data_IF_847500532714
#
_entry.id   IF_847500532714
#
_cell.length_a   1.000
_cell.length_b   1.000
_cell.length_c   1.000
_cell.angle_alpha   90.00
_cell.angle_beta   90.00
_cell.angle_gamma   90.00
#
_symmetry.space_group_name_H-M   'P 1'
#
loop_
_entity.id
_entity.type
_entity.pdbx_description
1 polymer ?
#
# COMPACT_ATOMS: atom_id res chain seq x y z
N UNK A 1 -44.51 27.79 -26.05
CA UNK A 1 -44.41 26.33 -25.87
C UNK A 1 -43.17 26.15 -26.93
N UNK A 2 -41.86 25.35 -26.44
CA UNK A 2 -41.56 24.18 -26.04
C UNK A 2 -41.61 23.16 -27.82
N UNK A 3 -40.85 22.95 -28.34
CA UNK A 3 -39.66 21.82 -28.76
C UNK A 3 -38.35 21.75 -28.47
N UNK A 4 -37.93 20.75 -27.67
CA UNK A 4 -37.25 19.61 -27.74
C UNK A 4 -36.03 20.01 -27.59
N UNK A 5 -35.55 20.40 -26.28
CA UNK A 5 -33.92 20.16 -25.90
C UNK A 5 -34.13 18.43 -25.94
N UNK A 6 -33.55 17.89 -26.35
CA UNK A 6 -32.54 16.60 -26.07
C UNK A 6 -31.55 15.80 -26.99
N UNK A 7 -30.16 16.66 -26.88
CA UNK A 7 -29.67 15.80 -27.46
C UNK A 7 -27.74 16.04 -27.23
N UNK A 8 -27.96 16.13 -25.67
CA UNK A 8 -26.36 16.29 -25.25
C UNK A 8 -26.52 15.51 -24.14
N UNK A 9 -27.04 14.07 -24.01
CA UNK A 9 -27.15 13.16 -23.46
C UNK A 9 -27.00 11.85 -23.76
N UNK A 10 -25.81 11.59 -25.03
CA UNK A 10 -25.77 10.30 -24.94
C UNK A 10 -24.29 10.02 -25.04
N UNK A 11 -23.36 10.27 -24.95
CA UNK A 11 -21.85 9.97 -24.83
C UNK A 11 -21.17 10.23 -23.45
N UNK A 12 -21.86 9.36 -22.47
CA UNK A 12 -21.05 8.79 -20.92
C UNK A 12 -21.88 7.48 -21.12
N UNK A 13 -21.90 6.90 -21.85
CA UNK A 13 -22.37 5.77 -21.55
C UNK A 13 -21.68 4.38 -22.44
N UNK A 14 -20.15 4.49 -21.69
CA UNK A 14 -19.29 3.92 -22.10
C UNK A 14 -18.06 3.75 -20.55
N UNK A 15 -18.48 3.68 -19.44
CA UNK A 15 -17.50 3.56 -18.58
C UNK A 15 -18.00 2.59 -17.77
N UNK A 16 -17.41 1.18 -19.36
CA UNK A 16 -17.25 -0.46 -19.36
C UNK A 16 -16.78 0.11 -17.55
N UNK A 17 -16.90 -1.01 -16.83
CA UNK A 17 -16.43 -1.23 -15.16
C UNK A 17 -15.09 -1.26 -14.97
N UNK A 18 -14.35 -0.32 -15.55
CA UNK A 18 -13.10 -0.66 -15.45
C UNK A 18 -12.44 -0.99 -14.08
N UNK A 19 -11.16 -1.74 -13.50
CA UNK A 19 -11.10 -1.98 -11.85
C UNK A 19 -10.47 -0.46 -11.47
N UNK A 20 -10.62 -0.56 -10.65
CA UNK A 20 -10.22 0.77 -9.99
C UNK A 20 -8.41 0.98 -10.17
N UNK A 21 -8.09 2.16 -10.07
CA UNK A 21 -6.49 2.54 -10.15
C UNK A 21 -6.37 2.00 -9.23
N UNK A 22 -4.93 1.82 -9.70
CA UNK A 22 -4.12 1.30 -7.97
C UNK A 22 -3.40 2.70 -7.39
N UNK A 23 -3.31 2.05 -6.40
CA UNK A 23 -2.85 3.13 -5.03
C UNK A 23 -1.72 3.12 -4.69
N UNK A 24 -0.63 4.07 -4.60
CA UNK A 24 0.26 4.47 -3.78
C UNK A 24 0.64 5.00 -3.58
N UNK A 25 0.86 4.67 -1.98
CA UNK A 25 0.74 5.21 -1.05
C UNK A 25 2.00 6.00 -0.51
N UNK A 26 2.25 7.00 0.19
CA UNK A 26 3.64 7.51 1.15
C UNK A 26 3.42 7.57 2.50
N UNK A 27 3.82 7.04 3.50
CA UNK A 27 3.62 7.15 4.91
C UNK A 27 4.69 7.20 5.51
N UNK A 28 5.24 8.77 5.66
CA UNK A 28 6.32 8.89 6.39
C UNK A 28 5.96 8.71 7.68
N UNK A 29 6.55 7.69 8.86
CA UNK A 29 6.77 7.45 10.12
C UNK A 29 7.52 7.55 10.90
N UNK A 30 7.59 7.67 12.13
CA UNK A 30 8.60 7.54 13.51
C UNK A 30 8.17 6.48 14.20
N UNK A 31 8.55 5.70 13.98
CA UNK A 31 8.71 4.41 14.48
C UNK A 31 9.02 4.60 16.19
N UNK A 32 8.60 4.09 17.27
CA UNK A 32 8.80 4.84 18.54
C UNK A 32 9.28 3.01 19.43
N UNK A 33 10.48 3.31 20.23
CA UNK A 33 10.99 2.45 20.86
C UNK A 33 10.47 1.75 22.23
N UNK A 34 9.94 0.57 22.21
CA UNK A 34 8.89 -0.06 23.36
C UNK A 34 9.91 -1.09 23.91
N UNK A 35 9.42 -1.36 25.33
CA UNK A 35 10.21 -2.37 25.86
C UNK A 35 9.36 -3.49 26.62
N UNK A 36 10.28 -4.45 25.85
CA UNK A 36 9.69 -5.89 26.01
C UNK A 36 10.19 -6.72 26.98
N UNK A 37 10.27 -6.68 27.86
CA UNK A 37 10.93 -6.99 29.09
C UNK A 37 12.33 -5.96 29.89
N UNK A 38 13.72 -6.82 29.30
CA UNK A 38 14.72 -6.67 29.28
C UNK A 38 15.06 -5.76 27.36
N UNK A 39 14.18 -5.97 26.74
CA UNK A 39 14.41 -6.07 25.37
C UNK A 39 13.76 -4.75 24.78
N UNK A 40 14.08 -4.63 23.79
CA UNK A 40 13.71 -3.15 23.60
C UNK A 40 13.00 -3.57 21.55
N UNK A 41 11.90 -2.88 21.20
CA UNK A 41 11.51 -2.61 19.53
C UNK A 41 11.18 -1.74 19.35
N UNK A 42 11.24 -1.32 17.84
CA UNK A 42 10.15 -0.50 17.43
C UNK A 42 8.56 -0.41 17.23
N UNK A 43 7.97 0.35 17.24
CA UNK A 43 6.59 0.31 16.92
C UNK A 43 5.93 1.62 16.88
N UNK A 44 4.94 1.42 15.61
CA UNK A 44 4.47 2.18 15.60
C UNK A 44 2.46 1.95 15.13
N UNK A 45 2.05 2.05 16.02
CA UNK A 45 0.51 2.34 16.79
C UNK A 45 -0.06 3.26 15.75
N UNK A 46 0.28 4.19 15.15
CA UNK A 46 -0.18 5.46 14.55
C UNK A 46 -0.74 5.40 13.17
N UNK A 47 0.08 4.63 12.45
CA UNK A 47 -0.14 3.78 11.08
C UNK A 47 -2.11 3.55 10.74
N UNK A 48 -2.60 2.80 11.72
CA UNK A 48 -4.09 2.46 12.14
C UNK A 48 -4.90 3.69 11.71
N UNK A 49 -4.29 4.76 11.77
CA UNK A 49 -5.04 6.31 11.85
C UNK A 49 -5.03 6.90 10.87
N UNK A 50 -3.82 6.09 10.16
CA UNK A 50 -3.62 7.20 8.86
C UNK A 50 -4.12 7.31 7.33
N UNK A 51 -3.83 8.38 6.54
CA UNK A 51 -5.34 8.81 5.67
C UNK A 51 -4.93 7.72 4.62
N UNK A 52 -3.73 6.88 4.91
CA UNK A 52 -3.58 5.62 3.51
C UNK A 52 -4.22 4.45 4.00
N UNK A 53 -4.26 4.07 5.22
CA UNK A 53 -5.31 3.05 5.49
C UNK A 53 -6.49 3.21 5.73
N UNK A 54 -6.57 4.71 5.94
CA UNK A 54 -8.31 4.87 5.64
C UNK A 54 -8.80 4.76 4.06
N UNK A 55 -8.09 5.60 3.42
CA UNK A 55 -8.60 5.41 2.01
C UNK A 55 -8.20 3.72 1.76
N UNK A 56 -7.37 3.27 1.57
CA UNK A 56 -6.89 1.53 1.40
C UNK A 56 -8.89 1.07 1.94
N UNK A 57 -9.30 1.23 2.88
CA UNK A 57 -10.51 0.90 3.75
C UNK A 57 -11.44 1.27 2.89
N UNK A 58 -11.62 2.32 2.07
CA UNK A 58 -12.66 2.90 1.70
C UNK A 58 -12.70 2.31 0.24
N UNK A 59 -11.76 2.15 -0.79
CA UNK A 59 -11.97 2.09 -1.66
C UNK A 59 -11.85 0.60 -2.06
N UNK A 60 -11.30 -0.25 -0.99
CA UNK A 60 -11.80 -1.92 -0.60
C UNK A 60 -13.68 -1.70 -1.04
N UNK A 61 -14.61 -0.71 0.06
CA UNK A 61 -15.80 -0.60 0.12
C UNK A 61 -16.53 -0.59 -1.26
N UNK A 62 -15.48 0.85 -2.06
CA UNK A 62 -16.72 1.40 -2.91
C UNK A 62 -15.74 0.86 -4.29
N UNK A 63 -15.21 0.13 -4.68
CA UNK A 63 -14.49 -0.33 -5.60
C UNK A 63 -15.50 -1.38 -6.86
N UNK A 64 -15.32 -0.87 -8.00
CA UNK A 64 -16.39 -2.46 -8.51
C UNK A 64 -15.46 -3.09 -8.74
N UNK A 65 -15.98 -4.45 -8.64
CA UNK A 65 -15.18 -5.67 -9.31
C UNK A 65 -14.45 -5.34 -10.47
N UNK A 66 -13.55 -5.56 -10.52
CA UNK A 66 -12.92 -5.87 -12.51
C UNK A 66 -13.16 -6.76 -13.21
N UNK A 67 -13.61 -6.30 -14.69
CA UNK A 67 -14.19 -6.96 -15.73
C UNK A 67 -12.96 -8.77 -15.89
N UNK A 68 -13.41 -9.55 -15.83
CA UNK A 68 -12.24 -10.57 -16.68
C UNK A 68 -11.38 -11.13 -15.42
N UNK A 69 -10.07 -11.72 -15.59
CA UNK A 69 -9.74 -12.99 -14.74
C UNK A 69 -8.27 -11.71 -13.80
N UNK A 70 -8.80 -10.77 -13.42
CA UNK A 70 -7.41 -9.86 -12.48
C UNK A 70 -8.80 -10.70 -10.96
N UNK A 71 -7.55 -10.94 -10.50
CA UNK A 71 -7.55 -11.78 -8.94
C UNK A 71 -8.05 -10.38 -7.97
N UNK A 72 -7.80 -8.56 -7.99
CA UNK A 72 -8.24 -7.96 -7.42
C UNK A 72 -8.79 -6.84 -7.81
N UNK A 73 -10.18 -6.21 -6.92
CA UNK A 73 -10.49 -4.94 -7.41
C UNK A 73 -9.70 -3.52 -7.50
N UNK A 74 -8.46 -3.50 -6.87
CA UNK A 74 -7.55 -2.35 -6.82
C UNK A 74 -6.26 -3.43 -5.92
N UNK A 75 -5.10 -2.20 -6.51
CA UNK A 75 -3.97 -3.12 -5.48
C UNK A 75 -3.41 -1.59 -4.96
N UNK A 76 -3.11 -1.74 -3.70
CA UNK A 76 -1.95 -0.78 -2.99
C UNK A 76 -0.60 -0.95 -2.89
N UNK A 77 0.21 0.30 -3.50
CA UNK A 77 1.18 0.00 -3.25
C UNK A 77 1.95 0.72 -1.99
N UNK A 78 2.21 0.16 -0.60
CA UNK A 78 2.20 1.66 0.43
C UNK A 78 3.91 1.50 0.34
N UNK A 79 4.54 2.64 0.74
CA UNK A 79 5.35 2.64 0.90
C UNK A 79 5.66 3.15 2.38
N UNK A 80 6.11 2.66 3.00
CA UNK A 80 6.04 2.75 4.64
C UNK A 80 7.71 3.53 4.76
N UNK A 81 7.83 4.62 5.33
CA UNK A 81 8.83 5.42 5.05
C UNK A 81 9.17 5.68 6.45
N UNK A 82 10.46 5.11 6.35
CA UNK A 82 11.49 5.27 8.06
C UNK A 82 12.35 6.66 7.64
N UNK A 83 12.97 6.75 8.89
CA UNK A 83 14.48 7.57 8.98
C UNK A 83 15.52 6.36 8.73
N UNK A 84 16.68 6.73 7.86
CA UNK A 84 17.89 6.53 7.51
C UNK A 84 18.34 5.43 8.41
N UNK A 85 18.43 5.86 9.89
CA UNK A 85 19.26 5.52 11.02
C UNK A 85 18.03 4.96 12.34
N UNK A 86 16.76 5.20 11.68
CA UNK A 86 16.04 4.73 12.83
C UNK A 86 15.62 3.41 13.65
N UNK A 87 16.80 2.12 13.25
CA UNK A 87 16.99 1.13 13.93
C UNK A 87 18.36 1.81 15.32
N UNK A 88 19.58 2.56 14.89
CA UNK A 88 20.17 3.11 16.10
C UNK A 88 19.67 3.57 17.22
N UNK A 89 17.92 3.53 17.30
CA UNK A 89 17.37 4.27 18.47
C UNK A 89 16.96 3.27 19.93
N UNK A 90 17.38 2.08 18.97
CA UNK A 90 17.01 0.44 20.06
C UNK A 90 18.69 0.23 20.27
N UNK A 91 18.88 0.30 21.57
CA UNK A 91 19.77 0.29 22.76
C UNK A 91 20.15 -1.14 22.67
N UNK A 92 19.11 -2.12 23.15
CA UNK A 92 19.52 -3.33 23.38
C UNK A 92 18.00 -4.08 22.60
N UNK A 93 18.06 -4.38 21.21
CA UNK A 93 17.12 -4.69 20.07
C UNK A 93 16.63 -6.40 20.35
N UNK A 94 15.27 -6.47 20.53
CA UNK A 94 14.97 -7.72 20.86
C UNK A 94 15.13 -8.80 19.49
N UNK A 95 15.19 -8.13 18.34
CA UNK A 95 15.59 -8.31 16.42
C UNK A 95 17.12 -8.16 16.58
N UNK A 96 17.99 -8.91 15.52
CA UNK A 96 18.67 -8.88 14.85
C UNK A 96 18.78 -7.66 14.19
N UNK A 97 17.75 -8.01 13.42
CA UNK A 97 17.73 -7.04 12.07
C UNK A 97 16.87 -5.92 12.30
N UNK A 98 16.51 -4.82 11.80
CA UNK A 98 15.30 -3.96 11.72
C UNK A 98 14.06 -4.45 12.31
N UNK A 99 13.46 -4.63 12.99
CA UNK A 99 11.97 -4.77 12.91
C UNK A 99 10.74 -3.82 13.47
N UNK A 100 9.93 -3.48 13.29
CA UNK A 100 8.76 -2.73 13.72
C UNK A 100 7.57 -3.59 13.73
N UNK A 101 7.24 -3.16 15.22
CA UNK A 101 5.92 -3.82 15.20
C UNK A 101 4.87 -2.80 15.22
N UNK A 102 3.66 -3.51 14.19
CA UNK A 102 2.26 -2.97 13.92
C UNK A 102 1.08 -3.66 14.67
N UNK A 103 0.19 -3.08 14.92
CA UNK A 103 -1.05 -3.03 15.29
C UNK A 103 -1.77 -4.21 14.57
N UNK A 104 -1.99 -5.03 15.52
CA UNK A 104 -2.60 -6.22 14.57
C UNK A 104 -4.13 -6.12 13.59
N UNK A 105 -3.65 -6.57 12.66
CA UNK A 105 -5.32 -6.36 11.26
C UNK A 105 -4.90 -4.88 10.98
N UNK A 106 -3.68 -4.17 10.91
CA UNK A 106 -3.73 -3.00 11.08
C UNK A 106 -4.06 -2.88 9.02
N UNK A 107 -3.65 -3.65 8.18
CA UNK A 107 -4.19 -3.89 7.03
C UNK A 107 -5.12 -4.83 6.38
N UNK A 108 -5.47 -5.89 7.33
CA UNK A 108 -6.76 -6.55 7.00
C UNK A 108 -7.11 -7.41 8.00
N UNK A 109 -8.40 -7.54 8.07
CA UNK A 109 -9.26 -8.34 9.50
C UNK A 109 -8.42 -9.75 9.38
N UNK A 110 -8.08 -9.94 10.53
CA UNK A 110 -6.88 -11.30 10.74
C UNK A 110 -5.75 -11.06 10.46
N UNK A 111 -5.25 -10.65 9.63
CA UNK A 111 -3.79 -10.49 9.58
C UNK A 111 -2.78 -10.34 10.69
N UNK A 112 -2.16 -11.54 10.83
CA UNK A 112 -1.12 -11.37 11.37
C UNK A 112 0.09 -10.65 11.23
N UNK A 113 0.11 -9.52 11.53
CA UNK A 113 1.60 -8.42 11.14
C UNK A 113 1.78 -8.42 12.46
N UNK A 114 2.49 -9.41 13.09
CA UNK A 114 3.40 -8.82 14.40
C UNK A 114 4.66 -7.89 14.29
N UNK A 115 5.21 -8.08 13.00
CA UNK A 115 6.33 -7.06 12.68
C UNK A 115 6.61 -7.30 10.96
N UNK A 116 7.31 -6.23 10.83
CA UNK A 116 7.98 -6.08 9.25
C UNK A 116 9.28 -5.71 9.58
N UNK A 117 10.37 -7.17 8.76
CA UNK A 117 11.46 -6.72 9.23
C UNK A 117 12.81 -6.33 8.05
N UNK A 118 13.66 -5.55 8.20
CA UNK A 118 14.17 -4.86 7.48
C UNK A 118 15.47 -6.01 6.82
N UNK A 119 15.49 -6.50 5.60
CA UNK A 119 17.13 -7.43 5.39
C UNK A 119 17.22 -6.81 4.16
N UNK A 120 18.77 -6.38 4.17
CA UNK A 120 19.23 -5.79 3.44
C UNK A 120 19.35 -6.61 1.98
N UNK A 121 19.39 -7.67 1.59
CA UNK A 121 19.22 -8.32 0.37
C UNK A 121 18.38 -8.12 -0.51
N UNK A 122 16.93 -8.32 0.22
CA UNK A 122 15.93 -7.66 -0.11
C UNK A 122 15.47 -6.15 -0.93
N UNK A 123 15.83 -5.20 0.26
CA UNK A 123 15.90 -4.14 -0.37
C UNK A 123 16.62 -3.44 -1.92
N UNK A 124 18.11 -4.29 -1.87
CA UNK A 124 17.69 -4.52 -3.11
C UNK A 124 17.24 -4.96 -4.35
N UNK A 125 15.77 -5.67 -4.12
CA UNK A 125 15.53 -6.53 -5.03
C UNK A 125 14.09 -6.32 -5.11
N UNK A 126 13.36 -4.58 -5.36
CA UNK A 126 12.45 -4.13 -5.04
C UNK A 126 11.13 -4.86 -5.82
N UNK A 127 11.61 -5.18 -7.28
CA UNK A 127 10.68 -5.86 -8.25
C UNK A 127 9.82 -7.16 -7.58
N UNK A 128 10.77 -7.97 -6.79
CA UNK A 128 10.20 -9.59 -6.52
C UNK A 128 9.66 -9.75 -4.96
N UNK A 129 10.35 -8.23 -3.83
CA UNK A 129 9.97 -8.17 -3.00
C UNK A 129 9.47 -7.01 -2.10
N UNK A 130 7.92 -7.83 -1.27
CA UNK A 130 7.55 -6.75 -0.48
C UNK A 130 7.95 -7.62 0.96
N UNK A 131 7.87 -6.23 1.80
CA UNK A 131 7.96 -6.58 3.28
C UNK A 131 6.38 -7.04 4.15
N UNK A 132 5.51 -7.06 3.74
CA UNK A 132 4.20 -7.99 4.04
C UNK A 132 3.23 -7.64 2.75
N UNK A 133 2.13 -8.07 2.82
CA UNK A 133 1.23 -8.54 2.49
C UNK A 133 0.43 -8.90 2.70
N UNK A 134 -1.06 -7.95 2.67
CA UNK A 134 -2.74 -8.57 2.93
C UNK A 134 -3.47 -8.63 2.02
N UNK A 135 -4.46 -9.15 2.19
CA UNK A 135 -5.68 -9.09 1.32
C UNK A 135 -6.62 -8.67 2.32
N UNK A 136 -7.42 -7.89 1.89
CA UNK A 136 -9.08 -7.48 2.66
C UNK A 136 -10.30 -7.99 1.59
N UNK A 137 -10.83 -8.60 2.24
CA UNK A 137 -11.96 -9.16 1.53
C UNK A 137 -13.34 -8.39 2.65
N UNK A 138 -14.02 -7.55 1.61
CA UNK A 138 -14.92 -6.93 2.26
C UNK A 138 -16.47 -6.56 1.17
N UNK A 139 -17.55 -7.42 1.86
CA UNK A 139 -19.32 -7.21 1.02
C UNK A 139 -18.91 -8.05 -0.68
N UNK A 140 -18.13 -8.78 -0.82
CA UNK A 140 -17.83 -9.81 -1.70
C UNK A 140 -16.31 -8.92 -2.69
N UNK A 141 -15.82 -8.22 -2.45
CA UNK A 141 -14.39 -7.99 -2.84
C UNK A 141 -13.50 -7.84 -2.15
N UNK A 142 -12.87 -7.97 -3.45
CA UNK A 142 -10.91 -8.40 -2.34
C UNK A 142 -10.33 -7.75 -3.17
N UNK A 143 -9.30 -6.66 -2.26
CA UNK A 143 -8.51 -5.94 -2.45
C UNK A 143 -6.85 -6.29 -1.83
N UNK A 144 -6.17 -6.17 -2.76
CA UNK A 144 -4.66 -6.21 -1.90
C UNK A 144 -3.83 -5.05 -1.59
N UNK A 145 -2.86 -5.22 -0.76
CA UNK A 145 -1.87 -4.49 -0.31
C UNK A 145 -0.43 -4.50 -0.30
N UNK A 146 0.30 -4.17 -0.88
CA UNK A 146 1.68 -4.66 -0.79
C UNK A 146 2.49 -3.35 0.14
N UNK A 147 3.16 -3.65 0.83
CA UNK A 147 3.87 -2.92 1.82
C UNK A 147 5.34 -3.09 1.73
N UNK A 148 6.44 -1.80 1.65
CA UNK A 148 7.21 -1.43 1.33
C UNK A 148 8.28 -0.67 2.09
N UNK A 149 8.92 -1.12 3.52
CA UNK A 149 9.78 -0.44 4.19
C UNK A 149 10.81 0.13 3.49
N UNK A 150 10.98 2.05 3.36
CA UNK A 150 11.68 2.47 2.63
C UNK A 150 12.51 3.43 3.28
N UNK A 151 13.97 2.84 3.70
CA UNK A 151 14.79 3.95 4.40
C UNK A 151 14.50 5.25 3.24
N UNK A 152 14.46 6.43 3.91
CA UNK A 152 14.31 7.87 3.25
C UNK A 152 15.94 8.02 3.34
N UNK A 153 15.90 8.16 1.55
CA UNK A 153 17.03 8.53 0.89
C UNK A 153 18.39 7.51 0.74
N UNK A 154 18.49 6.60 1.03
CA UNK A 154 18.98 5.30 1.36
C UNK A 154 18.11 3.72 -0.13
N UNK A 155 16.93 3.59 0.34
CA UNK A 155 16.28 2.71 -0.77
C UNK A 155 15.32 3.40 -1.74
N UNK A 156 15.55 2.73 -2.63
CA UNK A 156 14.19 2.95 -3.93
C UNK A 156 12.72 3.07 -3.43
N UNK A 157 11.99 4.15 -3.48
CA UNK A 157 10.37 3.76 -3.34
C UNK A 157 10.08 2.99 -4.21
N UNK A 158 8.99 2.48 -3.80
CA UNK A 158 7.95 1.52 -4.96
C UNK A 158 7.42 2.88 -5.78
N UNK A 159 7.51 3.20 -6.88
CA UNK A 159 6.32 3.94 -7.41
C UNK A 159 5.70 3.61 -8.70
N UNK A 160 4.94 4.15 -9.72
CA UNK A 160 4.18 3.98 -10.98
C UNK A 160 5.08 3.86 -11.62
N UNK A 161 6.23 4.63 -12.13
CA UNK A 161 7.67 4.49 -13.31
C UNK A 161 7.94 2.95 -12.76
N UNK A 162 8.53 2.68 -11.51
CA UNK A 162 9.40 1.71 -11.03
C UNK A 162 8.24 0.41 -11.71
N UNK A 163 6.92 0.40 -10.92
CA UNK A 163 5.91 -0.99 -11.33
C UNK A 163 6.19 -0.52 -13.20
N UNK A 164 5.78 0.23 -13.90
CA UNK A 164 5.38 0.27 -15.23
C UNK A 164 6.87 -0.24 -15.92
N UNK A 165 7.83 0.10 -14.90
CA UNK A 165 9.81 -0.72 -15.70
C UNK A 165 9.29 -2.37 -15.90
N UNK A 166 8.50 -2.87 -15.40
CA UNK A 166 8.53 -3.78 -14.75
C UNK A 166 7.54 -5.16 -15.80
N UNK A 167 6.49 -4.33 -16.33
CA UNK A 167 5.35 -4.93 -17.16
C UNK A 167 5.52 -4.58 -17.80
N UNK A 168 5.16 -5.27 -19.40
CA UNK A 168 5.13 -4.97 -20.65
C UNK A 168 3.79 -4.94 -20.96
N UNK A 169 2.52 -5.00 -20.31
CA UNK A 169 1.30 -4.85 -20.32
C UNK A 169 0.64 -3.37 -20.21
N UNK A 170 1.72 -2.89 -19.05
CA UNK A 170 1.30 -0.98 -18.74
C UNK A 170 2.03 -0.48 -19.49
N UNK A 171 3.75 -1.07 -20.02
CA UNK A 171 3.99 0.04 -21.26
C UNK A 171 3.01 0.14 -22.53
N UNK A 172 2.18 -1.38 -22.80
CA UNK A 172 1.52 -0.91 -24.39
C UNK A 172 0.49 -0.48 -24.10
N UNK A 173 -0.70 -0.77 -23.14
CA UNK A 173 -2.09 -0.34 -22.82
C UNK A 173 -2.22 1.00 -22.25
N UNK A 174 -0.84 1.23 -21.41
CA UNK A 174 -1.01 2.95 -20.31
C UNK A 174 -1.32 2.24 -19.12
N UNK A 175 -0.79 3.15 -18.03
CA UNK A 175 -1.18 2.69 -16.71
C UNK A 175 -1.95 3.75 -16.08
N UNK A 176 -2.74 3.27 -14.81
CA UNK A 176 -4.01 4.73 -14.66
C UNK A 176 -3.55 4.12 -13.38
N UNK A 177 -2.79 4.99 -12.22
CA UNK A 177 -2.79 5.02 -10.72
C UNK A 177 -3.30 6.31 -10.39
N UNK A 178 -2.85 6.58 -9.43
CA UNK A 178 -3.27 7.65 -8.36
C UNK A 178 -1.96 7.53 -6.75
N UNK A 179 -1.65 8.59 -6.91
CA UNK A 179 -0.33 8.35 -5.71
C UNK A 179 -0.94 9.56 -4.23
N UNK A 180 -0.44 9.17 -3.80
CA UNK A 180 -0.70 10.05 -2.18
C UNK A 180 0.49 10.48 -1.92
N UNK A 181 0.88 11.83 -2.29
CA UNK A 181 2.35 12.28 -1.93
C UNK A 181 2.18 12.80 -0.47
N UNK A 182 3.37 12.98 0.20
CA UNK A 182 3.37 13.07 1.09
C UNK A 182 2.94 14.89 1.44
#
# INVERSE_FOLDING_TARGET
MKKLTALAFALVANQAHAKCQDRYYYYETKPLPVKVKNWQMLEDNSIQFSREIKDFLNMTATCTPAEGKDAYHFTGYFNYIVEPNFWKKVANPLYKQPAIRLPNGVYAQGANASTMDVYEQNQKDRQHFTQYRAELSYAGKTSVIYVYVVRKGIDQMYTPALNVSFSKSYQRDGYYYTEYKP
#
